data_IF_599039612976
#
_entry.id   IF_599039612976
#
_cell.length_a   1.000
_cell.length_b   1.000
_cell.length_c   1.000
_cell.angle_alpha   90.00
_cell.angle_beta   90.00
_cell.angle_gamma   90.00
#
_symmetry.space_group_name_H-M   'P 1'
#
loop_
_entity.id
_entity.type
_entity.pdbx_description
1 polymer ?
#
# COMPACT_ATOMS: atom_id res chain seq x y z
N UNK A 1 -27.85 -72.20 -12.73
CA UNK A 1 -27.99 -70.78 -12.12
C UNK A 1 -27.12 -70.87 -10.80
N UNK A 2 -25.49 -71.15 -10.89
CA UNK A 2 -25.02 -69.33 -11.28
C UNK A 2 -23.63 -69.75 -11.73
N UNK A 3 -23.25 -69.48 -12.77
CA UNK A 3 -22.12 -69.44 -13.22
C UNK A 3 -21.36 -67.65 -13.66
N UNK A 4 -23.05 -66.96 -13.14
CA UNK A 4 -22.58 -65.54 -13.60
C UNK A 4 -21.77 -64.86 -12.52
N UNK A 5 -21.36 -64.92 -11.32
CA UNK A 5 -20.40 -64.60 -10.32
C UNK A 5 -19.31 -64.44 -10.32
N UNK A 6 -18.90 -66.24 -10.74
CA UNK A 6 -17.56 -66.10 -11.28
C UNK A 6 -17.18 -65.82 -12.82
N UNK A 7 -17.83 -65.78 -13.22
CA UNK A 7 -17.61 -64.84 -14.90
C UNK A 7 -17.53 -63.65 -14.78
N UNK A 8 -17.93 -63.25 -13.90
CA UNK A 8 -17.92 -61.77 -13.94
C UNK A 8 -16.75 -61.29 -12.68
N UNK A 9 -16.26 -62.08 -11.87
CA UNK A 9 -14.64 -61.99 -11.48
C UNK A 9 -13.61 -62.29 -12.14
N UNK A 10 -13.94 -63.37 -13.12
CA UNK A 10 -13.15 -63.42 -13.95
C UNK A 10 -12.72 -62.91 -15.03
N UNK A 11 -13.80 -62.21 -15.47
CA UNK A 11 -13.72 -60.98 -16.45
C UNK A 11 -13.56 -59.15 -15.63
N UNK A 12 -13.46 -59.30 -14.35
CA UNK A 12 -12.98 -58.29 -13.49
C UNK A 12 -11.85 -58.68 -13.46
N UNK A 13 -11.45 -60.12 -12.93
CA UNK A 13 -9.68 -60.62 -12.68
C UNK A 13 -8.60 -60.13 -14.23
N UNK A 14 -9.14 -60.27 -15.16
CA UNK A 14 -9.02 -60.06 -16.60
C UNK A 14 -8.95 -58.59 -17.20
N UNK A 15 -9.73 -58.20 -16.41
CA UNK A 15 -9.72 -56.11 -16.66
C UNK A 15 -8.65 -55.86 -16.05
N UNK A 16 -8.46 -56.40 -15.11
CA UNK A 16 -7.24 -56.18 -14.05
C UNK A 16 -5.73 -56.70 -14.34
N UNK A 17 -5.81 -57.59 -14.97
CA UNK A 17 -4.68 -58.17 -15.75
C UNK A 17 -4.46 -57.43 -17.15
N UNK A 18 -5.47 -56.08 -17.36
CA UNK A 18 -5.37 -55.52 -18.56
C UNK A 18 -4.85 -54.03 -18.74
N UNK A 19 -3.74 -53.81 -17.19
CA UNK A 19 -2.70 -52.48 -17.64
C UNK A 19 -1.36 -53.24 -17.29
N UNK A 20 -0.96 -53.58 -18.74
CA UNK A 20 0.99 -53.63 -18.32
C UNK A 20 0.95 -52.33 -19.17
N UNK A 21 1.81 -51.45 -17.87
CA UNK A 21 2.00 -49.85 -17.72
C UNK A 21 2.93 -49.90 -16.09
N UNK A 22 3.73 -49.63 -16.18
CA UNK A 22 4.59 -48.98 -14.75
C UNK A 22 3.57 -47.45 -14.71
N UNK A 23 3.55 -47.46 -13.19
CA UNK A 23 2.70 -46.55 -12.50
C UNK A 23 3.83 -45.60 -12.44
N UNK A 24 3.57 -43.61 -12.41
CA UNK A 24 4.46 -42.77 -12.21
C UNK A 24 3.35 -42.17 -10.99
N UNK A 25 4.40 -40.90 -9.57
CA UNK A 25 3.69 -40.52 -9.00
C UNK A 25 4.47 -39.24 -9.42
N UNK A 26 3.43 -38.09 -9.21
CA UNK A 26 3.92 -37.27 -9.06
C UNK A 26 3.01 -36.15 -8.00
N UNK A 27 3.10 -34.53 -8.34
CA UNK A 27 2.62 -34.18 -7.57
C UNK A 27 0.80 -33.83 -7.25
N UNK A 28 0.51 -34.00 -6.12
CA UNK A 28 -0.44 -34.04 -5.43
C UNK A 28 -1.97 -32.49 -5.99
N UNK A 29 -1.25 -31.90 -6.58
CA UNK A 29 -1.64 -30.11 -7.14
C UNK A 29 -0.27 -29.07 -7.73
N UNK A 30 -1.29 -28.42 -8.05
CA UNK A 30 -0.18 -26.88 -8.42
C UNK A 30 1.14 -26.60 -7.00
N UNK A 31 2.37 -26.48 -7.80
CA UNK A 31 3.50 -26.28 -6.91
C UNK A 31 3.80 -24.60 -7.01
N UNK A 32 4.09 -24.26 -5.64
CA UNK A 32 4.77 -22.57 -5.77
C UNK A 32 5.83 -22.32 -5.70
N UNK A 33 6.62 -21.93 -6.10
CA UNK A 33 7.84 -21.64 -6.36
C UNK A 33 8.28 -20.25 -5.36
N UNK A 34 9.49 -20.08 -5.15
CA UNK A 34 9.84 -18.79 -4.64
C UNK A 34 10.61 -17.70 -5.98
N UNK A 35 10.57 -16.15 -6.07
CA UNK A 35 11.39 -16.32 -7.35
C UNK A 35 12.87 -16.29 -6.41
N UNK A 36 13.79 -16.42 -7.57
CA UNK A 36 15.16 -16.82 -6.85
C UNK A 36 15.41 -18.18 -6.67
N UNK A 37 14.36 -18.57 -5.75
CA UNK A 37 14.31 -19.74 -5.06
C UNK A 37 14.82 -21.07 -6.14
N UNK A 38 14.35 -22.19 -5.35
CA UNK A 38 14.37 -23.60 -6.15
C UNK A 38 12.56 -24.20 -5.64
N UNK A 39 12.75 -25.03 -6.78
CA UNK A 39 11.62 -26.07 -6.97
C UNK A 39 11.68 -27.63 -7.12
N UNK A 40 11.19 -28.32 -6.17
CA UNK A 40 11.23 -29.65 -6.62
C UNK A 40 9.96 -30.40 -7.31
N UNK A 41 10.21 -30.37 -8.50
CA UNK A 41 8.97 -31.41 -9.30
C UNK A 41 9.37 -32.99 -9.44
N UNK A 42 7.76 -33.36 -8.66
CA UNK A 42 8.42 -34.40 -7.57
C UNK A 42 7.98 -35.47 -9.51
N UNK A 43 8.76 -36.55 -9.69
CA UNK A 43 8.21 -37.81 -10.25
C UNK A 43 9.01 -39.15 -9.69
N UNK A 44 8.11 -39.97 -9.40
CA UNK A 44 8.68 -41.11 -8.96
C UNK A 44 7.82 -42.46 -9.42
N UNK A 45 8.71 -43.66 -10.00
CA UNK A 45 7.73 -45.00 -10.60
C UNK A 45 7.58 -45.83 -9.34
N UNK A 46 6.24 -46.52 -9.10
CA UNK A 46 6.14 -47.54 -7.96
C UNK A 46 7.17 -48.65 -7.43
N UNK A 47 7.56 -48.81 -8.62
CA UNK A 47 8.66 -50.34 -8.93
C UNK A 47 9.99 -49.32 -9.42
N UNK A 48 11.00 -49.76 -9.27
CA UNK A 48 12.40 -49.34 -9.61
C UNK A 48 12.31 -49.64 -11.13
N UNK A 49 12.45 -49.36 -12.46
CA UNK A 49 12.42 -49.72 -13.42
C UNK A 49 14.07 -50.28 -14.45
N UNK A 50 13.81 -51.03 -15.34
CA UNK A 50 15.40 -51.39 -15.14
C UNK A 50 16.01 -50.32 -15.97
N UNK A 51 17.69 -50.12 -16.07
CA UNK A 51 18.67 -49.27 -16.21
C UNK A 51 18.71 -49.54 -17.80
N UNK A 52 18.93 -50.24 -18.26
CA UNK A 52 19.34 -50.51 -19.70
C UNK A 52 18.61 -49.71 -21.05
N UNK A 53 17.66 -49.82 -20.68
CA UNK A 53 16.65 -49.10 -21.81
C UNK A 53 15.82 -47.59 -21.02
N UNK A 54 16.81 -47.02 -20.09
CA UNK A 54 15.68 -46.06 -19.16
C UNK A 54 15.78 -44.79 -19.68
N UNK A 55 14.95 -44.14 -20.56
CA UNK A 55 15.05 -42.53 -20.53
C UNK A 55 14.04 -41.87 -19.86
N UNK A 56 14.96 -40.65 -19.32
CA UNK A 56 13.80 -39.78 -18.45
C UNK A 56 14.14 -38.21 -19.02
N UNK A 57 12.80 -37.99 -19.25
CA UNK A 57 12.91 -36.22 -19.74
C UNK A 57 11.77 -35.66 -19.00
N UNK A 58 12.39 -34.61 -18.92
CA UNK A 58 11.66 -33.39 -18.28
C UNK A 58 11.33 -32.15 -19.24
N UNK A 59 10.19 -32.27 -19.55
CA UNK A 59 9.62 -31.04 -20.65
C UNK A 59 8.61 -30.48 -20.16
N UNK A 60 8.58 -29.07 -20.90
CA UNK A 60 7.88 -27.77 -20.85
C UNK A 60 6.67 -28.19 -21.67
N UNK A 61 5.56 -28.39 -21.42
CA UNK A 61 4.08 -28.28 -22.01
C UNK A 61 3.71 -27.55 -22.77
N UNK A 62 3.90 -26.54 -22.86
CA UNK A 62 3.65 -25.20 -23.40
C UNK A 62 4.25 -24.87 -24.25
N UNK A 63 6.03 -24.90 -24.13
CA UNK A 63 6.82 -25.05 -25.59
C UNK A 63 7.87 -25.84 -26.03
N UNK A 64 7.48 -27.43 -25.40
CA UNK A 64 8.10 -28.23 -26.52
C UNK A 64 10.01 -28.29 -25.13
N UNK A 65 9.71 -27.68 -24.66
CA UNK A 65 11.62 -27.01 -24.33
C UNK A 65 11.94 -28.04 -23.75
N UNK A 66 13.11 -28.95 -23.43
CA UNK A 66 13.79 -29.95 -23.01
C UNK A 66 14.77 -29.30 -21.58
N UNK A 67 13.62 -29.75 -20.66
CA UNK A 67 14.45 -29.04 -19.24
C UNK A 67 15.69 -30.04 -18.82
N UNK A 68 15.38 -31.18 -19.08
CA UNK A 68 16.64 -32.17 -18.20
C UNK A 68 16.52 -33.63 -19.11
N UNK A 69 17.38 -34.75 -19.46
CA UNK A 69 17.36 -35.57 -19.81
C UNK A 69 18.41 -36.75 -19.38
N UNK A 70 17.95 -37.79 -19.31
CA UNK A 70 18.89 -38.83 -18.69
C UNK A 70 18.41 -40.00 -19.56
N UNK A 71 19.28 -40.33 -20.49
CA UNK A 71 19.49 -41.55 -21.04
C UNK A 71 20.72 -42.29 -21.39
N UNK A 72 20.82 -43.57 -21.53
CA UNK A 72 21.91 -44.51 -21.88
C UNK A 72 22.80 -44.54 -20.69
N UNK A 73 22.08 -44.21 -19.32
CA UNK A 73 22.58 -44.19 -17.96
C UNK A 73 23.71 -43.22 -17.64
N UNK A 74 23.42 -41.82 -18.51
CA UNK A 74 23.96 -40.95 -18.07
C UNK A 74 22.82 -39.29 -18.43
N UNK A 75 22.84 -38.68 -17.24
CA UNK A 75 22.59 -37.10 -17.48
C UNK A 75 23.10 -36.22 -18.86
N UNK A 76 22.54 -35.89 -19.73
CA UNK A 76 22.51 -35.29 -20.89
C UNK A 76 22.58 -33.43 -20.89
N UNK A 77 23.82 -33.06 -20.53
CA UNK A 77 23.02 -31.02 -20.28
C UNK A 77 23.30 -30.66 -21.50
N UNK A 78 24.17 -31.35 -22.47
CA UNK A 78 24.31 -30.43 -24.05
C UNK A 78 22.88 -30.56 -24.51
N UNK A 79 22.16 -31.80 -24.58
CA UNK A 79 20.76 -31.54 -25.25
C UNK A 79 20.07 -30.59 -24.73
N UNK A 80 20.09 -29.86 -23.40
CA UNK A 80 18.60 -29.01 -22.43
C UNK A 80 18.72 -27.86 -23.39
N UNK A 81 17.64 -27.25 -23.27
CA UNK A 81 17.31 -25.57 -23.97
C UNK A 81 18.41 -24.71 -22.69
N UNK A 82 18.68 -23.93 -23.29
CA UNK A 82 19.55 -22.72 -22.34
C UNK A 82 19.02 -22.00 -21.49
N UNK A 83 17.92 -22.15 -21.52
CA UNK A 83 17.22 -21.42 -20.36
C UNK A 83 17.40 -22.32 -18.72
N UNK A 84 17.62 -23.45 -19.53
CA UNK A 84 17.45 -24.60 -18.32
C UNK A 84 18.74 -25.38 -17.31
N UNK A 85 19.79 -25.13 -18.01
CA UNK A 85 21.43 -25.85 -18.62
C UNK A 85 22.01 -24.86 -16.98
N UNK A 86 22.44 -25.42 -16.02
CA UNK A 86 23.18 -24.99 -14.60
C UNK A 86 21.98 -24.73 -13.64
N UNK A 87 20.85 -24.88 -13.80
CA UNK A 87 19.52 -24.65 -13.27
C UNK A 87 18.96 -26.04 -12.51
N UNK A 88 18.77 -27.00 -13.66
CA UNK A 88 17.97 -28.45 -13.75
C UNK A 88 18.66 -29.64 -13.03
N UNK A 89 18.30 -30.05 -11.95
CA UNK A 89 19.31 -31.01 -11.75
C UNK A 89 18.00 -32.31 -10.96
N UNK A 90 18.74 -33.69 -11.25
CA UNK A 90 18.20 -34.75 -10.73
C UNK A 90 18.42 -34.65 -9.40
N UNK A 91 17.55 -34.90 -8.24
CA UNK A 91 17.50 -34.92 -7.32
C UNK A 91 18.44 -36.43 -6.31
N UNK A 92 18.37 -37.30 -7.29
CA UNK A 92 18.79 -38.77 -7.29
C UNK A 92 18.41 -39.66 -7.49
N UNK A 93 18.90 -41.11 -6.54
CA UNK A 93 18.40 -41.98 -7.00
C UNK A 93 17.18 -42.93 -8.18
N UNK A 94 17.47 -42.74 -9.41
CA UNK A 94 17.21 -42.79 -10.64
C UNK A 94 16.93 -44.34 -10.57
N UNK A 95 18.55 -44.97 -10.17
CA UNK A 95 18.08 -46.54 -9.65
C UNK A 95 16.89 -47.17 -8.79
N UNK A 96 16.42 -46.53 -8.22
CA UNK A 96 15.59 -46.39 -7.10
C UNK A 96 13.85 -46.11 -7.39
N UNK A 97 13.83 -45.24 -8.56
CA UNK A 97 13.10 -45.08 -9.17
C UNK A 97 12.20 -43.82 -8.76
N UNK A 98 13.64 -42.59 -8.38
CA UNK A 98 12.88 -41.30 -8.33
C UNK A 98 13.63 -40.36 -9.22
N UNK A 99 12.65 -39.90 -10.51
CA UNK A 99 12.88 -39.07 -11.52
C UNK A 99 13.04 -37.66 -11.38
N UNK A 100 12.73 -37.26 -9.57
CA UNK A 100 12.52 -36.18 -9.49
C UNK A 100 13.39 -34.69 -9.79
N UNK A 101 13.03 -33.27 -10.47
CA UNK A 101 13.80 -32.62 -10.75
C UNK A 101 13.73 -31.48 -9.62
N UNK A 102 15.20 -30.85 -9.26
CA UNK A 102 14.74 -29.76 -8.67
C UNK A 102 15.07 -28.82 -9.76
N UNK A 103 14.73 -27.43 -9.53
CA UNK A 103 14.66 -26.67 -10.66
C UNK A 103 15.22 -25.32 -9.54
N UNK A 104 16.54 -24.90 -10.42
CA UNK A 104 16.80 -23.66 -8.97
C UNK A 104 16.84 -22.68 -9.58
N UNK A 105 16.88 -21.12 -9.55
CA UNK A 105 16.71 -19.63 -9.98
C UNK A 105 15.56 -19.67 -10.40
N UNK A 106 14.76 -19.58 -10.00
CA UNK A 106 13.40 -19.94 -10.37
C UNK A 106 13.08 -18.24 -11.05
N UNK A 107 12.49 -18.06 -11.69
CA UNK A 107 11.81 -16.57 -12.41
C UNK A 107 10.65 -16.83 -13.06
N UNK A 108 9.64 -15.35 -12.73
CA UNK A 108 8.62 -15.50 -13.48
C UNK A 108 7.80 -16.44 -14.64
N UNK A 109 9.12 -16.07 -15.71
CA UNK A 109 9.10 -17.15 -16.86
C UNK A 109 9.35 -18.74 -16.96
N UNK A 110 9.33 -19.61 -15.37
CA UNK A 110 9.20 -20.60 -15.10
C UNK A 110 7.85 -20.62 -14.81
N UNK A 111 7.00 -20.33 -14.39
CA UNK A 111 5.54 -20.39 -14.17
C UNK A 111 5.11 -21.48 -15.43
N UNK A 112 4.72 -22.38 -15.35
CA UNK A 112 3.74 -23.06 -16.11
C UNK A 112 3.89 -24.89 -16.01
N UNK A 113 3.78 -25.74 -17.17
CA UNK A 113 3.29 -27.16 -16.99
C UNK A 113 4.83 -27.73 -17.38
N UNK A 114 4.67 -28.47 -16.71
CA UNK A 114 6.29 -29.81 -16.87
C UNK A 114 5.68 -31.06 -16.89
N UNK A 115 6.15 -31.78 -17.84
CA UNK A 115 5.85 -33.04 -17.63
C UNK A 115 7.28 -33.92 -17.37
N UNK A 116 7.47 -35.34 -16.92
CA UNK A 116 8.22 -36.44 -16.70
C UNK A 116 7.50 -36.95 -17.27
N UNK A 117 8.79 -37.06 -18.39
CA UNK A 117 7.98 -38.41 -19.51
C UNK A 117 9.30 -40.04 -19.15
N UNK A 118 8.70 -40.98 -18.65
CA UNK A 118 9.50 -41.75 -18.77
C UNK A 118 9.17 -42.84 -20.06
N UNK A 119 10.39 -43.45 -20.51
CA UNK A 119 10.66 -44.58 -21.11
C UNK A 119 11.59 -45.35 -20.96
N UNK A 120 10.50 -46.73 -21.58
CA UNK A 120 11.39 -48.28 -21.10
C UNK A 120 11.40 -49.06 -22.70
N UNK A 121 12.04 -49.76 -23.08
CA UNK A 121 12.04 -50.45 -24.35
C UNK A 121 10.61 -50.76 -24.71
N UNK A 122 9.55 -51.30 -23.51
CA UNK A 122 8.65 -51.92 -23.89
C UNK A 122 7.14 -51.30 -23.39
N UNK A 123 7.45 -50.44 -22.63
CA UNK A 123 6.31 -49.10 -21.98
C UNK A 123 6.53 -47.84 -21.46
N UNK A 124 5.48 -46.77 -22.00
CA UNK A 124 6.13 -45.43 -21.20
C UNK A 124 5.11 -44.73 -20.69
N UNK A 125 5.47 -43.82 -19.63
CA UNK A 125 4.69 -42.83 -18.89
C UNK A 125 4.89 -41.94 -18.68
N UNK A 126 3.72 -40.51 -18.61
CA UNK A 126 3.92 -39.72 -18.06
C UNK A 126 3.20 -39.05 -16.78
N UNK A 127 3.47 -38.07 -15.74
CA UNK A 127 3.50 -37.31 -15.08
C UNK A 127 3.27 -36.02 -15.48
N UNK A 128 2.21 -35.00 -14.68
CA UNK A 128 2.66 -33.23 -15.64
C UNK A 128 2.21 -33.19 -13.53
N UNK A 129 3.65 -32.18 -13.97
CA UNK A 129 3.60 -30.95 -12.62
C UNK A 129 3.63 -29.57 -12.85
N UNK A 130 2.38 -29.09 -12.29
CA UNK A 130 1.94 -27.73 -12.86
C UNK A 130 2.82 -26.43 -12.13
N UNK A 131 3.27 -25.48 -12.53
CA UNK A 131 4.29 -24.64 -11.30
C UNK A 131 2.91 -23.19 -11.72
N UNK A 132 2.16 -22.95 -10.45
CA UNK A 132 1.26 -22.23 -9.99
C UNK A 132 2.08 -20.80 -10.32
N UNK A 133 2.96 -19.71 -9.74
CA UNK A 133 3.08 -18.88 -9.89
C UNK A 133 3.86 -18.64 -8.55
N UNK A 134 4.49 -17.95 -8.30
CA UNK A 134 5.66 -17.48 -7.18
C UNK A 134 5.03 -16.74 -5.88
N UNK A 135 5.68 -17.30 -5.05
CA UNK A 135 5.94 -16.72 -3.69
C UNK A 135 6.24 -15.15 -3.86
N UNK A 136 5.57 -14.14 -3.35
CA UNK A 136 6.10 -12.57 -3.44
C UNK A 136 5.29 -12.06 -2.35
N UNK A 137 6.15 -11.18 -1.62
CA UNK A 137 5.97 -10.23 -0.62
C UNK A 137 6.59 -8.84 -0.47
N UNK A 138 5.14 -8.03 -1.01
CA UNK A 138 5.64 -6.56 -1.49
C UNK A 138 5.25 -5.97 -0.08
N UNK A 139 5.52 -5.04 -0.02
CA UNK A 139 5.20 -3.76 1.56
C UNK A 139 5.37 -2.41 0.72
N UNK A 140 3.98 -1.72 0.42
CA UNK A 140 3.76 -0.38 0.11
C UNK A 140 3.46 0.26 1.32
N UNK A 141 4.11 1.32 1.47
CA UNK A 141 3.66 2.44 2.81
C UNK A 141 4.12 4.20 1.92
N UNK A 142 3.97 4.92 2.59
CA UNK A 142 3.71 6.20 2.28
C UNK A 142 5.31 6.92 2.55
N UNK A 143 6.24 7.40 2.13
CA UNK A 143 7.76 7.73 2.57
C UNK A 143 7.64 9.29 2.19
N UNK A 144 6.03 9.95 2.73
CA UNK A 144 6.05 11.08 3.06
C UNK A 144 5.64 11.60 4.85
N UNK A 145 6.23 12.48 5.22
CA UNK A 145 6.47 12.18 7.09
C UNK A 145 5.00 12.47 7.27
N UNK A 146 4.35 11.82 8.14
CA UNK A 146 3.28 12.21 8.52
C UNK A 146 2.79 13.33 9.71
N UNK A 147 2.08 14.36 9.82
CA UNK A 147 2.40 15.66 10.25
C UNK A 147 1.08 14.85 11.77
N UNK A 148 1.58 15.19 12.66
CA UNK A 148 1.20 15.17 13.97
C UNK A 148 -0.14 15.81 14.79
N UNK A 149 -1.10 15.32 15.60
CA UNK A 149 -1.60 16.83 16.14
C UNK A 149 -2.19 16.33 17.17
N UNK A 150 -1.67 16.24 18.63
CA UNK A 150 -1.25 16.12 20.10
C UNK A 150 -2.84 15.75 20.13
N UNK A 151 -3.46 14.75 20.73
CA UNK A 151 -4.82 14.56 21.50
C UNK A 151 -5.50 13.51 19.73
N UNK A 152 -5.39 13.43 18.49
CA UNK A 152 -5.93 13.28 17.22
C UNK A 152 -5.40 11.93 17.19
N UNK A 153 -6.04 11.50 15.98
CA UNK A 153 -5.98 10.23 15.71
C UNK A 153 -4.84 10.01 14.10
N UNK A 154 -3.50 9.56 14.03
CA UNK A 154 -3.21 9.44 12.70
C UNK A 154 -3.01 8.03 12.38
N UNK A 155 -3.10 7.74 11.06
CA UNK A 155 -2.83 6.68 10.54
C UNK A 155 -1.36 6.59 9.48
N UNK A 156 -0.58 5.99 10.25
CA UNK A 156 0.94 5.16 9.12
C UNK A 156 0.18 4.03 7.80
N UNK A 157 0.50 4.45 6.45
CA UNK A 157 0.18 3.63 6.08
C UNK A 157 1.31 2.74 5.60
N UNK A 158 0.30 1.40 5.84
CA UNK A 158 1.05 0.08 5.57
C UNK A 158 0.30 -0.78 4.42
N UNK A 159 0.47 -1.38 3.44
CA UNK A 159 -0.42 -1.71 2.47
C UNK A 159 0.90 -3.40 1.91
N UNK A 160 0.31 -4.49 2.31
CA UNK A 160 1.28 -5.67 2.02
C UNK A 160 0.17 -6.25 1.29
N UNK A 161 0.70 -6.85 -0.15
CA UNK A 161 0.63 -7.48 -1.74
C UNK A 161 1.77 -8.74 -1.37
N UNK A 162 0.55 -9.97 -1.42
CA UNK A 162 0.90 -11.24 -1.07
C UNK A 162 0.20 -12.20 -1.64
N UNK A 163 0.69 -13.34 -2.31
CA UNK A 163 0.06 -14.37 -2.23
C UNK A 163 -0.85 -15.20 -1.65
N UNK A 164 0.14 -15.29 -0.30
CA UNK A 164 -0.15 -15.74 0.68
C UNK A 164 -1.49 -15.21 1.57
N UNK A 165 -2.21 -16.15 2.68
CA UNK A 165 -3.50 -15.64 2.93
C UNK A 165 -2.65 -15.15 4.23
N UNK A 166 -3.75 -14.01 4.90
CA UNK A 166 -3.22 -13.21 6.54
C UNK A 166 -2.80 -14.28 7.52
N UNK A 167 -3.66 -15.08 7.52
CA UNK A 167 -3.23 -16.24 8.80
C UNK A 167 -1.73 -16.81 8.58
N UNK A 168 -0.59 -16.22 7.24
CA UNK A 168 0.44 -17.18 7.26
C UNK A 168 1.10 -16.47 7.25
N UNK A 169 0.94 -15.11 7.21
CA UNK A 169 1.34 -13.73 7.80
C UNK A 169 1.80 -13.16 9.20
N UNK A 170 3.32 -12.74 9.33
CA UNK A 170 3.51 -11.86 10.72
C UNK A 170 3.69 -10.92 10.38
N UNK A 171 3.10 -9.64 10.73
CA UNK A 171 2.88 -8.09 10.54
C UNK A 171 3.18 -7.52 11.58
N UNK A 172 4.40 -6.71 11.81
CA UNK A 172 4.54 -6.17 13.00
C UNK A 172 4.61 -4.45 12.40
N UNK A 173 4.27 -4.07 13.43
CA UNK A 173 4.81 -2.36 13.81
C UNK A 173 5.80 -2.29 14.82
N UNK A 174 6.76 -1.11 14.62
CA UNK A 174 7.85 -1.19 15.44
C UNK A 174 8.09 0.27 15.35
N UNK A 175 8.82 0.79 16.39
CA UNK A 175 9.42 2.45 16.63
C UNK A 175 11.20 2.04 16.57
N UNK A 176 11.60 2.62 15.12
CA UNK A 176 13.06 1.98 15.01
C UNK A 176 14.12 2.77 16.21
N UNK A 177 13.90 4.07 16.66
CA UNK A 177 14.70 4.47 17.48
C UNK A 177 14.81 3.95 18.69
N UNK A 178 14.16 3.57 19.22
CA UNK A 178 13.73 2.94 20.46
C UNK A 178 13.46 1.11 20.45
N UNK A 179 13.47 0.74 19.05
CA UNK A 179 13.26 -0.45 19.11
C UNK A 179 11.85 -1.15 19.97
N UNK A 180 10.52 -0.30 19.89
CA UNK A 180 9.39 -0.28 20.67
C UNK A 180 8.83 -1.53 19.85
N UNK A 181 7.47 -2.29 20.68
CA UNK A 181 7.24 -3.06 19.49
C UNK A 181 5.49 -2.48 19.48
N UNK A 182 5.19 -1.92 18.08
CA UNK A 182 3.88 -0.67 18.33
C UNK A 182 2.61 -1.84 18.68
N UNK A 183 2.99 -2.56 17.32
CA UNK A 183 1.11 -3.45 17.18
C UNK A 183 1.94 -4.61 16.41
N UNK A 184 1.29 -5.79 16.90
CA UNK A 184 1.90 -7.41 16.22
C UNK A 184 0.64 -7.94 15.61
N UNK A 185 0.38 -8.37 14.60
CA UNK A 185 -0.53 -9.59 13.46
C UNK A 185 0.12 -10.64 13.36
N UNK A 186 -0.27 -11.68 13.80
CA UNK A 186 0.25 -12.79 13.84
C UNK A 186 -0.91 -13.72 13.58
N UNK A 187 -1.03 -14.77 13.02
CA UNK A 187 -2.01 -16.59 12.84
C UNK A 187 -3.18 -15.72 13.07
N UNK A 188 -3.31 -14.78 12.00
CA UNK A 188 -4.40 -14.30 11.54
C UNK A 188 -5.18 -13.19 12.71
N UNK A 189 -4.81 -13.19 13.68
CA UNK A 189 -5.36 -12.12 15.21
C UNK A 189 -4.13 -11.09 15.47
N UNK A 190 -4.71 -10.07 15.77
CA UNK A 190 -4.31 -8.62 16.72
C UNK A 190 -4.22 -8.86 17.78
N UNK A 191 -2.27 -9.23 18.12
CA UNK A 191 -2.01 -9.53 19.53
C UNK A 191 -1.85 -8.13 20.25
N UNK A 192 -2.79 -7.35 20.82
CA UNK A 192 -2.55 -6.06 20.89
C UNK A 192 -2.17 -6.17 22.91
N UNK A 193 -2.04 -7.34 22.78
CA UNK A 193 -1.40 -7.68 24.74
C UNK A 193 0.27 -7.42 24.08
N UNK A 194 0.45 -7.91 23.30
CA UNK A 194 2.05 -7.84 23.47
C UNK A 194 2.90 -6.81 23.21
N UNK A 195 1.65 -5.29 22.57
CA UNK A 195 2.33 -4.43 22.64
C UNK A 195 2.93 -3.64 23.53
N UNK A 196 4.04 -2.39 23.44
CA UNK A 196 4.46 -2.14 24.73
C UNK A 196 3.49 -1.56 25.22
N UNK A 197 3.69 -1.11 26.84
CA UNK A 197 2.73 -0.23 27.62
C UNK A 197 2.60 1.45 26.85
N UNK A 198 2.66 1.89 26.53
CA UNK A 198 2.80 3.17 25.86
C UNK A 198 1.78 3.22 24.93
N UNK A 199 1.57 2.11 23.89
CA UNK A 199 0.99 1.76 22.64
C UNK A 199 -0.50 1.04 23.05
N UNK A 200 -0.29 0.06 23.81
CA UNK A 200 -1.17 -0.78 24.23
C UNK A 200 -2.79 0.52 24.40
N UNK A 201 -3.74 -0.15 23.83
CA UNK A 201 -5.00 0.37 23.00
C UNK A 201 -4.95 1.79 22.83
N UNK A 202 -3.84 2.11 22.16
CA UNK A 202 -3.58 3.14 21.68
C UNK A 202 -3.75 3.23 19.98
N UNK A 203 -3.09 1.81 19.89
CA UNK A 203 -2.25 1.39 18.28
C UNK A 203 -3.78 0.16 17.97
N UNK A 204 -3.72 0.29 16.74
CA UNK A 204 -4.90 -1.12 16.28
C UNK A 204 -4.73 -0.71 14.77
N UNK A 205 -5.14 -1.91 14.29
CA UNK A 205 -4.91 -2.02 12.58
C UNK A 205 -6.93 -2.04 12.26
N UNK A 206 -6.54 -2.08 10.78
CA UNK A 206 -8.18 -1.85 10.53
C UNK A 206 -8.45 -3.35 10.08
N UNK A 207 -9.07 -3.97 10.88
CA UNK A 207 -9.13 -5.63 10.65
C UNK A 207 -10.01 -6.18 9.57
N UNK A 208 -10.98 -4.65 9.21
CA UNK A 208 -11.99 -5.37 8.21
C UNK A 208 -11.39 -5.08 6.83
N UNK A 209 -10.10 -4.67 6.94
CA UNK A 209 -9.14 -4.11 5.27
C UNK A 209 -7.70 -5.45 5.56
N UNK A 210 -7.26 -6.24 6.69
CA UNK A 210 -6.58 -7.26 6.37
C UNK A 210 -6.80 -7.85 5.39
N UNK A 211 -7.83 -8.35 5.01
CA UNK A 211 -8.44 -9.32 3.83
C UNK A 211 -8.01 -8.71 2.69
N UNK A 212 -7.80 -7.47 2.47
CA UNK A 212 -7.40 -6.79 1.29
C UNK A 212 -5.93 -6.28 1.11
N UNK A 213 -5.46 -6.77 2.07
CA UNK A 213 -3.63 -6.62 2.40
C UNK A 213 -3.54 -5.28 2.98
N UNK A 214 -4.39 -4.59 3.52
CA UNK A 214 -3.82 -3.31 4.49
C UNK A 214 -4.16 -3.69 6.16
N UNK A 215 -2.39 -3.45 6.54
CA UNK A 215 -1.97 -3.45 7.54
C UNK A 215 -1.44 -1.76 8.18
N UNK A 216 -1.97 -1.29 7.66
CA UNK A 216 -2.04 0.44 8.08
C UNK A 216 -2.22 0.81 9.56
N UNK A 217 -1.14 1.22 10.42
CA UNK A 217 -1.42 1.68 11.88
C UNK A 217 -2.16 2.84 12.06
N UNK A 218 -3.33 2.77 12.56
CA UNK A 218 -3.75 3.66 13.29
C UNK A 218 -3.87 4.18 14.81
N UNK A 219 -3.13 5.04 15.14
CA UNK A 219 -2.69 5.27 16.58
C UNK A 219 -3.62 6.16 16.98
N UNK A 220 -4.52 6.35 18.31
CA UNK A 220 -4.82 7.38 18.93
C UNK A 220 -4.36 7.82 19.81
N UNK A 221 -5.10 9.18 20.43
CA UNK A 221 -4.45 10.41 21.44
C UNK A 221 -3.23 10.24 21.02
N UNK A 222 -2.39 10.75 19.41
CA UNK A 222 -0.86 10.93 19.82
C UNK A 222 -0.67 11.64 20.49
N UNK A 223 0.59 11.66 21.14
CA UNK A 223 1.21 12.71 21.80
C UNK A 223 2.49 12.72 21.28
N UNK A 224 3.06 13.97 21.94
CA UNK A 224 4.62 14.67 21.18
C UNK A 224 5.59 13.35 21.59
N UNK A 225 5.90 12.84 22.70
CA UNK A 225 6.31 11.74 22.85
C UNK A 225 6.76 10.57 21.48
N UNK A 226 5.34 10.80 21.29
CA UNK A 226 5.27 9.59 19.47
C UNK A 226 6.18 10.02 18.10
N UNK A 227 6.99 11.01 18.36
CA UNK A 227 7.58 11.40 17.57
C UNK A 227 8.65 10.42 17.25
N UNK A 228 8.89 10.04 16.02
CA UNK A 228 9.83 9.29 15.88
C UNK A 228 9.70 8.43 14.33
N UNK A 229 10.23 7.06 13.94
CA UNK A 229 10.46 6.64 12.77
C UNK A 229 9.93 5.57 13.05
N UNK A 230 8.95 4.79 12.65
CA UNK A 230 8.02 3.79 12.12
C UNK A 230 8.48 2.74 11.49
N UNK A 231 8.46 1.35 11.56
CA UNK A 231 8.65 0.58 10.35
C UNK A 231 7.54 -0.83 10.15
N UNK A 232 7.03 -0.89 9.23
CA UNK A 232 6.16 -2.28 9.04
C UNK A 232 6.95 -2.66 8.57
N UNK A 233 7.12 -3.91 8.75
CA UNK A 233 7.47 -5.20 8.50
C UNK A 233 6.46 -6.38 8.49
N UNK A 234 6.37 -7.41 7.49
CA UNK A 234 5.67 -7.82 6.95
C UNK A 234 6.86 -9.27 6.58
N UNK A 235 6.18 -10.30 7.09
CA UNK A 235 7.13 -11.96 6.93
C UNK A 235 6.25 -12.93 6.38
N UNK A 236 5.96 -13.55 5.59
CA UNK A 236 5.84 -14.78 4.82
C UNK A 236 6.36 -15.75 4.57
N UNK A 237 6.65 -16.85 5.53
CA UNK A 237 7.90 -18.36 5.47
C UNK A 237 8.70 -17.42 5.45
N UNK A 238 9.87 -18.00 4.34
CA UNK A 238 11.13 -17.29 4.16
C UNK A 238 11.29 -15.53 3.87
N UNK A 239 10.37 -15.06 3.31
CA UNK A 239 9.81 -13.76 2.89
C UNK A 239 10.10 -12.56 3.85
N UNK A 240 10.75 -11.83 3.50
CA UNK A 240 10.64 -10.32 4.56
C UNK A 240 10.23 -8.71 3.34
N UNK A 241 9.43 -8.33 3.42
CA UNK A 241 9.71 -6.97 3.18
C UNK A 241 8.96 -5.90 4.11
N UNK A 242 9.58 -4.58 3.76
CA UNK A 242 9.36 -3.20 5.08
C UNK A 242 8.99 -2.11 4.36
N UNK A 243 8.31 -1.50 5.17
CA UNK A 243 8.39 0.52 4.78
C UNK A 243 8.49 0.95 6.43
N UNK A 244 9.27 1.97 6.07
CA UNK A 244 9.22 3.05 7.35
C UNK A 244 8.58 4.62 7.05
N UNK A 245 7.93 4.73 7.99
CA UNK A 245 6.96 6.06 8.11
C UNK A 245 7.78 6.88 9.19
N UNK A 246 7.91 8.24 8.63
CA UNK A 246 7.96 8.99 9.86
C UNK A 246 7.21 9.93 10.43
N UNK A 247 6.91 10.33 11.89
CA UNK A 247 5.73 10.80 12.76
C UNK A 247 6.44 11.95 13.10
N UNK A 248 6.06 13.26 12.14
CA UNK A 248 6.67 14.31 12.64
C UNK A 248 5.67 15.47 13.65
N UNK A 249 6.29 16.35 14.44
CA UNK A 249 5.21 17.82 14.77
C UNK A 249 4.95 18.27 13.97
N UNK A 250 3.98 19.02 14.00
CA UNK A 250 3.35 20.48 13.39
C UNK A 250 3.56 21.49 14.29
N UNK A 251 3.95 22.41 13.66
CA UNK A 251 4.41 23.69 15.09
C UNK A 251 3.68 24.32 15.52
N UNK A 252 2.38 24.38 14.58
CA UNK A 252 1.11 24.75 14.46
C UNK A 252 -0.05 24.02 13.72
N UNK A 253 -1.13 23.73 15.10
CA UNK A 253 -1.88 23.32 14.93
C UNK A 253 -3.08 24.01 13.85
N UNK A 254 -3.96 23.16 12.95
CA UNK A 254 -4.48 24.28 11.86
C UNK A 254 -5.64 24.92 12.74
N UNK A 255 -6.04 24.75 13.73
CA UNK A 255 -6.58 25.66 15.08
C UNK A 255 -6.24 27.16 15.39
N UNK A 256 -5.06 26.93 16.05
CA UNK A 256 -4.02 27.86 16.02
C UNK A 256 -3.78 28.45 15.15
N UNK A 257 -3.40 28.27 13.68
CA UNK A 257 -2.94 28.92 12.80
C UNK A 257 -4.71 29.89 12.46
N UNK A 258 -5.62 29.18 12.34
CA UNK A 258 -7.29 30.09 12.19
C UNK A 258 -7.48 31.11 13.34
N UNK A 259 -6.70 30.90 14.32
CA UNK A 259 -7.00 31.74 15.19
C UNK A 259 -6.01 33.20 15.72
N UNK A 260 -4.93 32.65 14.97
CA UNK A 260 -3.73 33.90 15.06
C UNK A 260 -4.38 34.34 13.66
N UNK A 261 -4.77 33.94 13.07
CA UNK A 261 -5.35 35.23 11.63
C UNK A 261 -6.69 35.42 11.84
N UNK A 262 -7.12 35.01 12.46
CA UNK A 262 -8.29 35.80 13.41
C UNK A 262 -8.10 37.34 14.02
N UNK A 263 -7.02 36.93 14.80
CA UNK A 263 -6.50 37.91 16.04
C UNK A 263 -6.03 38.99 14.78
N UNK A 264 -5.02 38.79 13.69
CA UNK A 264 -4.39 39.58 13.33
C UNK A 264 -5.68 40.19 12.39
N UNK A 265 -6.48 40.25 11.73
CA UNK A 265 -7.73 40.52 11.03
C UNK A 265 -8.48 41.66 12.05
N UNK A 266 -8.53 41.22 13.38
CA UNK A 266 -9.69 41.99 14.53
C UNK A 266 -8.34 43.18 14.35
N UNK A 267 -7.25 43.27 14.53
CA UNK A 267 -6.24 44.23 14.69
C UNK A 267 -6.10 44.83 13.73
N UNK A 268 -6.09 44.80 12.68
CA UNK A 268 -6.20 45.26 11.32
C UNK A 268 -7.07 46.27 11.22
N UNK A 269 -8.68 45.44 11.12
CA UNK A 269 -9.40 46.38 11.48
C UNK A 269 -9.86 47.27 12.42
N UNK A 270 -9.68 46.64 13.58
CA UNK A 270 -9.64 48.18 14.98
C UNK A 270 -8.77 49.21 14.34
N UNK A 271 -7.68 48.92 14.01
CA UNK A 271 -6.17 49.78 13.81
C UNK A 271 -6.60 50.75 12.56
N UNK A 272 -7.05 50.31 11.94
CA UNK A 272 -7.54 51.26 10.43
C UNK A 272 -8.56 51.85 10.67
N UNK A 273 -10.01 51.17 11.44
CA UNK A 273 -11.39 52.07 11.85
C UNK A 273 -10.91 53.40 13.16
N UNK A 274 -9.86 53.23 14.05
CA UNK A 274 -9.58 54.25 14.53
C UNK A 274 -9.32 55.48 14.23
N UNK A 275 -8.02 55.71 13.59
CA UNK A 275 -7.94 56.78 12.63
C UNK A 275 -9.26 57.79 11.76
N UNK A 276 -9.89 56.42 11.39
CA UNK A 276 -10.88 57.31 10.37
C UNK A 276 -12.09 57.65 11.10
N UNK A 277 -12.26 57.39 12.39
CA UNK A 277 -13.46 57.58 13.42
C UNK A 277 -12.61 59.26 13.92
N UNK A 278 -11.40 59.21 14.57
CA UNK A 278 -10.62 60.36 14.96
C UNK A 278 -11.20 61.78 13.79
N UNK A 279 -10.38 61.41 12.67
CA UNK A 279 -10.59 61.92 10.98
C UNK A 279 -12.02 62.46 11.56
N UNK A 280 -13.36 61.77 10.97
CA UNK A 280 -14.53 61.74 11.12
C UNK A 280 -14.79 62.82 12.21
N UNK A 281 -14.65 62.57 13.27
CA UNK A 281 -14.82 63.35 14.28
C UNK A 281 -14.40 64.62 14.64
N UNK A 282 -13.05 65.54 13.76
CA UNK A 282 -12.51 66.62 13.79
C UNK A 282 -12.43 67.45 12.78
N UNK A 283 -13.45 66.65 11.75
CA UNK A 283 -14.18 67.44 10.75
C UNK A 283 -15.37 67.71 10.74
N UNK A 284 -16.34 67.65 12.01
CA UNK A 284 -17.73 68.01 12.44
C UNK A 284 -18.35 67.03 11.64
N UNK A 285 -18.13 66.23 10.28
CA UNK A 285 -19.06 64.94 10.04
C UNK A 285 -19.86 64.56 10.50
N UNK A 286 -21.40 65.04 10.24
CA UNK A 286 -22.51 64.59 10.94
C UNK A 286 -22.81 63.28 11.44
N UNK A 287 -23.36 62.80 12.09
CA UNK A 287 -23.66 61.70 12.38
C UNK A 287 -23.91 60.80 11.56
N UNK A 288 -24.33 60.59 10.71
CA UNK A 288 -24.61 60.00 9.47
C UNK A 288 -23.37 59.39 8.85
N UNK A 289 -22.44 60.22 9.26
CA UNK A 289 -21.06 60.05 8.30
C UNK A 289 -20.28 58.60 9.60
N UNK A 290 -20.95 58.90 10.94
CA UNK A 290 -19.96 57.74 11.85
C UNK A 290 -20.62 56.74 11.60
N UNK A 291 -22.18 56.85 11.51
CA UNK A 291 -23.03 55.43 11.22
C UNK A 291 -22.81 54.86 10.51
N UNK A 292 -22.75 55.65 8.64
CA UNK A 292 -22.39 54.32 7.83
C UNK A 292 -20.71 53.78 8.17
N UNK A 293 -19.87 54.62 8.30
CA UNK A 293 -18.65 53.53 8.90
C UNK A 293 -18.76 52.84 9.86
N UNK A 294 -19.43 52.95 10.85
CA UNK A 294 -19.99 52.13 11.70
C UNK A 294 -20.53 50.65 11.07
N UNK A 295 -21.55 51.11 10.42
CA UNK A 295 -22.59 49.74 9.78
C UNK A 295 -21.76 49.26 8.64
N UNK A 296 -21.06 49.95 7.81
CA UNK A 296 -20.93 49.31 6.56
C UNK A 296 -19.07 48.95 6.87
N UNK A 297 -18.29 49.10 7.43
CA UNK A 297 -17.14 48.61 7.45
C UNK A 297 -16.68 48.36 9.03
N UNK A 298 -16.95 48.57 10.06
CA UNK A 298 -16.63 47.89 11.39
C UNK A 298 -17.31 47.37 11.46
N UNK A 299 -18.84 47.03 11.86
CA UNK A 299 -19.86 45.81 12.32
C UNK A 299 -19.64 44.63 11.39
N UNK A 300 -19.54 44.57 10.53
CA UNK A 300 -19.60 43.47 9.13
C UNK A 300 -18.18 42.67 9.67
N UNK A 301 -17.00 43.31 9.37
CA UNK A 301 -16.11 42.60 9.43
C UNK A 301 -15.78 41.93 10.92
N UNK A 302 -15.99 42.76 12.36
CA UNK A 302 -16.10 41.90 13.65
C UNK A 302 -17.16 40.92 13.25
N UNK A 303 -18.76 41.12 12.91
CA UNK A 303 -19.16 39.59 13.05
C UNK A 303 -18.48 38.64 11.92
N UNK A 304 -18.07 39.18 11.16
CA UNK A 304 -17.22 37.81 10.37
C UNK A 304 -16.12 37.16 10.73
N UNK A 305 -15.30 38.36 11.63
CA UNK A 305 -14.13 37.76 12.85
C UNK A 305 -14.43 36.36 13.70
N UNK A 306 -15.76 36.99 14.44
CA UNK A 306 -16.49 36.14 15.53
C UNK A 306 -17.09 35.02 14.48
N UNK A 307 -17.69 35.07 13.16
CA UNK A 307 -18.00 34.09 12.70
C UNK A 307 -17.24 32.92 12.49
N UNK A 308 -15.68 33.46 11.92
CA UNK A 308 -14.84 32.50 11.69
C UNK A 308 -13.86 31.93 13.01
N UNK A 309 -14.39 32.56 14.08
CA UNK A 309 -13.23 31.75 15.06
C UNK A 309 -14.53 30.62 15.55
N UNK A 310 -16.01 31.19 15.13
CA UNK A 310 -16.48 29.97 15.30
C UNK A 310 -16.47 29.02 14.62
N UNK A 311 -16.54 29.10 13.17
CA UNK A 311 -16.97 28.24 12.03
C UNK A 311 -14.94 27.55 12.16
N UNK A 312 -14.20 28.21 12.24
CA UNK A 312 -12.59 27.47 12.79
C UNK A 312 -12.74 26.83 13.89
N UNK A 313 -13.51 26.89 15.11
CA UNK A 313 -13.54 26.01 16.59
C UNK A 313 -14.06 24.10 15.76
N UNK A 314 -15.38 24.71 14.94
CA UNK A 314 -16.59 23.65 14.55
C UNK A 314 -15.65 22.67 13.01
N UNK A 315 -14.81 23.18 11.98
CA UNK A 315 -14.76 22.63 10.67
C UNK A 315 -13.49 22.58 9.94
N UNK A 316 -12.75 23.35 10.74
CA UNK A 316 -11.18 23.11 10.44
C UNK A 316 -10.66 23.39 9.09
N UNK A 317 -11.53 24.38 8.41
CA UNK A 317 -10.75 23.68 6.58
C UNK A 317 -10.58 25.66 6.81
N UNK A 318 -9.27 25.88 5.67
CA UNK A 318 -8.35 26.70 5.60
C UNK A 318 -9.20 27.61 4.34
N UNK A 319 -9.97 27.26 3.19
CA UNK A 319 -10.56 28.23 2.20
C UNK A 319 -11.49 29.37 2.57
N UNK A 320 -11.62 29.74 4.15
CA UNK A 320 -12.50 30.49 4.57
C UNK A 320 -11.61 31.79 4.68
N UNK A 321 -10.23 32.03 4.80
CA UNK A 321 -9.60 32.89 4.95
C UNK A 321 -9.31 33.82 3.63
N UNK A 322 -8.64 33.11 2.07
CA UNK A 322 -8.73 33.79 1.59
C UNK A 322 -9.67 34.70 0.63
N UNK A 323 -11.07 33.87 1.07
CA UNK A 323 -12.30 34.97 0.54
C UNK A 323 -12.29 36.47 1.45
N UNK A 324 -11.43 36.44 2.45
CA UNK A 324 -11.95 37.52 3.67
C UNK A 324 -11.17 38.56 2.79
N UNK A 325 -9.23 37.84 2.28
CA UNK A 325 -8.22 39.30 2.43
C UNK A 325 -9.44 39.94 1.11
N UNK A 326 -10.02 39.06 0.65
CA UNK A 326 -10.35 39.55 -0.94
C UNK A 326 -11.43 40.63 -0.78
N UNK A 327 -12.25 40.71 0.38
CA UNK A 327 -12.94 41.59 1.35
C UNK A 327 -12.26 42.61 1.50
N UNK A 328 -11.87 42.96 2.23
CA UNK A 328 -11.03 43.73 2.60
C UNK A 328 -10.33 44.21 1.80
N UNK A 329 -10.16 43.98 0.14
CA UNK A 329 -9.22 44.45 -0.79
C UNK A 329 -10.38 45.28 -1.03
N UNK A 330 -11.75 44.47 -1.46
CA UNK A 330 -13.05 45.06 -2.09
C UNK A 330 -13.93 46.35 -1.40
N UNK A 331 -13.29 46.64 -0.05
CA UNK A 331 -13.79 47.65 0.45
C UNK A 331 -13.17 48.84 0.10
N UNK A 332 -11.91 48.76 -0.58
CA UNK A 332 -10.95 49.61 -0.90
C UNK A 332 -11.77 49.91 -2.51
N UNK A 333 -12.67 49.50 -2.92
CA UNK A 333 -12.95 49.59 -4.35
C UNK A 333 -14.36 50.30 -4.31
N UNK A 334 -15.14 50.17 -3.08
CA UNK A 334 -16.81 50.64 -2.33
C UNK A 334 -16.36 51.95 -1.63
N UNK A 335 -15.32 52.27 -1.50
CA UNK A 335 -15.27 53.20 -0.18
C UNK A 335 -15.50 54.79 -1.38
N UNK A 336 -16.42 55.99 -0.90
CA UNK A 336 -16.41 57.00 -1.25
C UNK A 336 -15.37 58.09 -1.10
N UNK A 337 -13.75 57.32 -0.67
CA UNK A 337 -12.55 57.73 0.11
C UNK A 337 -11.68 57.72 -0.76
N UNK A 338 -11.69 56.97 -2.02
CA UNK A 338 -10.38 56.34 -3.18
C UNK A 338 -10.16 57.62 -3.31
N UNK A 339 -11.34 58.85 -3.94
CA UNK A 339 -10.60 60.75 -4.21
C UNK A 339 -9.91 61.01 -3.48
N UNK A 340 -9.96 61.17 -1.73
CA UNK A 340 -9.03 61.83 -1.39
C UNK A 340 -7.86 61.38 -0.52
N UNK A 341 -7.52 59.77 -1.01
CA UNK A 341 -5.94 59.65 -0.89
C UNK A 341 -4.88 61.04 -1.69
N UNK A 342 -3.64 61.07 -1.52
CA UNK A 342 -3.26 61.55 -1.68
C UNK A 342 -2.75 60.67 -3.37
N UNK A 343 -2.09 61.79 -4.66
CA UNK A 343 -2.10 60.51 -5.79
C UNK A 343 -1.05 59.56 -5.54
N UNK A 344 -0.28 59.74 -4.95
CA UNK A 344 1.01 58.47 -5.11
C UNK A 344 0.48 57.07 -4.62
N UNK A 345 -0.67 57.38 -3.37
CA UNK A 345 -1.24 56.53 -2.47
C UNK A 345 -1.96 55.34 -3.28
N UNK A 346 -3.33 56.53 -3.62
CA UNK A 346 -4.29 56.24 -5.52
C UNK A 346 -3.74 55.69 -6.04
N UNK A 347 -2.34 55.73 -6.74
CA UNK A 347 -1.61 54.97 -7.85
C UNK A 347 -1.48 53.40 -7.24
N UNK A 348 -0.72 53.43 -6.05
CA UNK A 348 -0.10 52.60 -4.91
C UNK A 348 -1.51 51.24 -5.28
N UNK A 349 -2.75 51.95 -4.30
CA UNK A 349 -3.90 50.72 -4.12
C UNK A 349 -4.41 50.38 -5.65
N UNK A 350 -4.31 51.47 -6.64
CA UNK A 350 -5.20 51.05 -8.01
C UNK A 350 -4.01 49.99 -8.65
N UNK A 351 -2.76 50.02 -8.33
CA UNK A 351 -1.88 49.13 -8.78
C UNK A 351 -1.93 47.73 -8.37
N UNK A 352 -1.81 47.36 -6.81
CA UNK A 352 -1.90 46.04 -6.36
C UNK A 352 -3.38 45.47 -6.26
N UNK A 353 -4.45 46.25 -6.53
CA UNK A 353 -5.79 45.78 -6.55
C UNK A 353 -5.93 44.74 -7.61
N UNK A 354 -5.33 45.40 -9.45
CA UNK A 354 -4.84 44.36 -10.64
C UNK A 354 -4.49 43.15 -10.19
N UNK A 355 -3.19 43.17 -9.45
CA UNK A 355 -2.06 42.17 -9.45
C UNK A 355 -2.73 41.14 -8.34
N UNK A 356 -3.66 41.46 -7.48
CA UNK A 356 -3.85 40.43 -6.44
C UNK A 356 -5.27 40.01 -6.64
N UNK A 357 -6.03 40.41 -7.70
CA UNK A 357 -7.26 40.23 -7.94
C UNK A 357 -6.86 38.77 -9.09
N UNK A 358 -5.57 38.96 -9.84
CA UNK A 358 -5.69 37.89 -11.14
C UNK A 358 -5.01 36.70 -9.72
N UNK A 359 -3.98 36.42 -8.91
CA UNK A 359 -3.40 35.85 -8.16
C UNK A 359 -4.51 35.08 -7.49
N UNK A 360 -5.42 35.89 -6.95
CA UNK A 360 -6.57 34.89 -6.36
C UNK A 360 -7.57 34.19 -7.32
N UNK A 361 -7.96 34.47 -8.26
CA UNK A 361 -8.58 33.71 -9.44
C UNK A 361 -7.87 32.64 -9.54
N UNK A 362 -6.85 32.66 -10.01
CA UNK A 362 -5.52 31.46 -10.28
C UNK A 362 -5.45 30.78 -9.20
N UNK A 363 -5.29 31.34 -8.26
CA UNK A 363 -5.38 30.20 -7.44
C UNK A 363 -6.69 29.14 -6.67
N UNK A 364 -7.94 30.23 -6.80
CA UNK A 364 -9.03 29.34 -6.37
C UNK A 364 -9.21 28.42 -7.38
N UNK A 365 -8.83 28.58 -8.83
CA UNK A 365 -9.52 28.09 -9.89
C UNK A 365 -8.52 26.47 -10.38
N UNK A 366 -7.51 27.09 -9.85
CA UNK A 366 -6.34 25.51 -9.41
C UNK A 366 -6.57 24.79 -7.87
N UNK A 367 -7.59 25.61 -6.96
CA UNK A 367 -7.65 24.72 -5.57
C UNK A 367 -8.77 23.89 -6.17
N UNK A 368 -9.73 24.05 -6.87
CA UNK A 368 -11.08 23.25 -7.66
C UNK A 368 -11.13 21.87 -8.46
N UNK A 369 -9.23 21.75 -8.69
CA UNK A 369 -8.88 19.97 -8.99
C UNK A 369 -8.46 19.06 -8.71
N UNK A 370 -8.33 19.02 -6.91
CA UNK A 370 -7.52 17.98 -6.34
C UNK A 370 -8.82 17.52 -5.54
#
# INVERSE_FOLDING_TARGET
MDLLPGLLLVFVLAFQACSSGFQLQGADGPLVAQLGGSVLLPCSAETPLPLEELEVEWRRTDSDALVHLFQEGEVRPESQNEGYRDRALFTGEIAKGNYSLLLSNMTTEDAGVYSCNVYTGEESGDVRVEVKGFEYLVVNGSDQAVSLHVGEKVTLNCSVDSHAKPERMVVTWKRTDENILVLLFQDGEVLSDSSHERYRGRAEFFTSEIPKGNFSLRLKDVRTEDKGEYICEAFSGPLSANTTVTLQKTDVPPRILVLMLCVLVLVLTVGLSIPAVIHLKKKDTGLKAMTTHLLLVFCPNIILSIALFIYGLTVGKTLAAVINILRILLLFKTAPYLERFCERIKAFMKNWNVTLAHLVVAGVLNSGKE
#
